data_IF_272663928048
#
_entry.id   IF_272663928048
#
_cell.length_a   1.000
_cell.length_b   1.000
_cell.length_c   1.000
_cell.angle_alpha   90.00
_cell.angle_beta   90.00
_cell.angle_gamma   90.00
#
_symmetry.space_group_name_H-M   'P 1'
#
loop_
_entity.id
_entity.type
_entity.pdbx_description
1 polymer ?
#
# COMPACT_ATOMS: atom_id res chain seq x y z
N UNK A 1 34.35 -7.93 1.18
CA UNK A 1 32.65 -8.20 1.53
C UNK A 1 31.95 -7.09 0.76
N UNK A 2 31.00 -7.58 -0.29
CA UNK A 2 30.00 -7.26 -0.79
C UNK A 2 29.13 -6.03 0.22
N UNK A 3 29.20 -5.07 -1.20
CA UNK A 3 28.02 -4.04 -0.45
C UNK A 3 26.70 -4.36 0.48
N UNK A 4 25.86 -5.30 -0.40
CA UNK A 4 24.60 -6.03 -0.05
C UNK A 4 25.25 -6.65 1.74
N UNK A 5 26.32 -7.22 1.68
CA UNK A 5 26.34 -8.33 2.51
C UNK A 5 26.18 -7.35 3.90
N UNK A 6 27.34 -5.93 3.73
CA UNK A 6 27.49 -5.24 4.98
C UNK A 6 25.78 -4.27 4.72
N UNK A 7 25.19 -4.06 4.56
CA UNK A 7 24.35 -3.37 4.33
C UNK A 7 22.70 -4.10 5.03
N UNK A 8 23.03 -5.81 4.87
CA UNK A 8 22.35 -6.51 5.24
C UNK A 8 23.05 -6.85 6.67
N UNK A 9 23.72 -7.42 7.14
CA UNK A 9 24.35 -6.89 8.58
C UNK A 9 23.70 -5.38 9.60
N UNK A 10 24.16 -4.47 8.78
CA UNK A 10 23.93 -2.91 9.52
C UNK A 10 22.22 -2.91 9.62
N UNK A 11 21.24 -3.40 8.76
CA UNK A 11 19.86 -3.28 8.67
C UNK A 11 19.39 -4.50 9.93
N UNK A 12 20.17 -5.97 10.07
CA UNK A 12 19.60 -6.70 11.36
C UNK A 12 20.56 -6.48 12.40
N UNK A 13 20.94 -5.52 12.55
CA UNK A 13 21.55 -4.92 14.05
C UNK A 13 20.23 -3.91 14.77
N UNK A 14 19.45 -3.28 13.84
CA UNK A 14 17.96 -2.72 14.34
C UNK A 14 17.21 -3.74 14.88
N UNK A 15 17.53 -5.23 14.78
CA UNK A 15 16.73 -6.16 15.62
C UNK A 15 15.20 -5.83 14.71
N UNK A 16 14.40 -6.43 16.12
CA UNK A 16 12.85 -6.90 15.89
C UNK A 16 12.29 -5.39 15.35
N UNK A 17 11.35 -5.53 14.38
CA UNK A 17 10.19 -4.76 14.20
C UNK A 17 8.67 -4.96 14.54
N UNK A 18 8.36 -3.90 15.20
CA UNK A 18 6.58 -3.44 15.43
C UNK A 18 6.00 -2.92 14.64
N UNK A 19 4.89 -3.09 13.97
CA UNK A 19 4.12 -2.23 12.84
C UNK A 19 3.89 -0.36 13.65
N UNK A 20 4.94 -0.28 14.70
CA UNK A 20 5.34 0.70 15.33
C UNK A 20 5.07 2.19 13.69
N UNK A 21 4.67 3.15 13.86
CA UNK A 21 4.47 3.96 13.00
C UNK A 21 5.87 5.09 13.37
N UNK A 22 6.34 4.90 14.18
CA UNK A 22 8.28 5.72 14.18
C UNK A 22 8.96 4.80 13.63
N UNK A 23 9.45 4.77 12.82
CA UNK A 23 10.58 4.13 11.90
C UNK A 23 11.93 4.67 12.34
N UNK A 24 13.43 4.02 12.29
CA UNK A 24 14.42 4.90 12.37
C UNK A 24 14.99 5.50 11.18
N UNK A 25 15.55 6.68 11.56
CA UNK A 25 16.30 7.60 10.76
C UNK A 25 17.57 6.38 10.15
N UNK A 26 16.80 6.00 8.65
CA UNK A 26 17.77 4.64 7.97
C UNK A 26 18.95 5.49 7.19
N UNK A 27 18.19 6.48 6.70
CA UNK A 27 18.98 7.41 5.81
C UNK A 27 20.20 8.24 6.42
N UNK A 28 20.17 8.75 7.71
CA UNK A 28 20.90 9.57 8.43
C UNK A 28 21.73 7.89 9.18
N UNK A 29 21.42 6.98 9.58
CA UNK A 29 21.97 6.38 10.50
C UNK A 29 23.14 5.42 9.85
N UNK A 30 22.45 5.00 8.39
CA UNK A 30 23.51 4.04 7.23
C UNK A 30 24.01 4.95 5.80
N UNK A 31 23.43 6.35 6.32
CA UNK A 31 24.17 7.20 5.31
C UNK A 31 23.91 6.85 3.51
N UNK A 32 22.24 6.45 3.61
CA UNK A 32 22.38 6.08 2.46
C UNK A 32 21.82 7.27 1.11
N UNK A 33 22.08 6.50 -0.03
CA UNK A 33 22.08 7.39 -0.84
C UNK A 33 20.71 6.71 -2.37
N UNK A 34 20.02 7.42 -2.77
CA UNK A 34 19.57 6.38 -4.19
C UNK A 34 19.95 6.01 -4.67
N UNK A 35 21.29 5.76 -5.07
CA UNK A 35 22.45 4.64 -5.75
C UNK A 35 22.15 3.14 -4.55
N UNK A 36 21.41 3.17 -3.82
CA UNK A 36 21.10 1.96 -2.66
C UNK A 36 20.38 1.62 -2.93
N UNK A 37 19.26 1.87 -3.85
CA UNK A 37 17.99 1.01 -3.84
C UNK A 37 17.83 -0.27 -4.22
N UNK A 38 18.90 -0.59 -5.54
CA UNK A 38 19.20 -1.56 -5.69
C UNK A 38 19.21 -2.75 -4.92
N UNK A 39 20.51 -2.17 -4.47
CA UNK A 39 20.98 -2.81 -3.35
C UNK A 39 19.68 -3.69 -2.00
N UNK A 40 19.43 -2.47 -1.38
CA UNK A 40 17.91 -2.28 -0.50
C UNK A 40 16.76 -3.52 -1.37
N UNK A 41 16.75 -3.08 -2.58
CA UNK A 41 16.02 -4.38 -3.14
C UNK A 41 16.35 -5.73 -2.82
N UNK A 42 17.63 -5.75 -3.58
CA UNK A 42 18.27 -7.21 -3.41
C UNK A 42 17.89 -7.78 -2.07
N UNK A 43 17.90 -7.14 -0.29
CA UNK A 43 18.00 -7.83 -0.05
C UNK A 43 16.31 -7.90 0.59
N UNK A 44 15.55 -7.12 0.04
CA UNK A 44 13.83 -7.68 0.07
C UNK A 44 13.69 -8.93 -0.88
N UNK A 45 14.05 -9.35 -1.80
CA UNK A 45 13.98 -10.47 -3.08
C UNK A 45 14.76 -11.35 -2.78
N UNK A 46 15.58 -11.18 -1.66
CA UNK A 46 16.47 -12.25 -1.29
C UNK A 46 15.57 -13.58 -0.72
N UNK A 47 15.39 -14.42 -1.21
CA UNK A 47 14.53 -15.66 -0.70
C UNK A 47 15.31 -16.73 0.78
N UNK A 48 16.70 -16.15 0.52
CA UNK A 48 17.28 -17.20 1.33
C UNK A 48 16.83 -16.02 3.10
N UNK A 49 16.72 -15.14 2.77
CA UNK A 49 16.48 -13.91 4.00
C UNK A 49 14.61 -14.24 4.57
N UNK A 50 14.34 -15.13 3.91
CA UNK A 50 12.70 -15.73 4.50
C UNK A 50 11.98 -14.43 5.15
N UNK A 51 10.95 -14.20 3.90
CA UNK A 51 9.56 -13.93 4.61
C UNK A 51 9.24 -13.68 6.20
N UNK A 52 9.21 -13.15 6.87
CA UNK A 52 9.26 -13.38 8.45
C UNK A 52 8.41 -14.35 9.00
N UNK A 53 8.43 -15.67 8.29
CA UNK A 53 7.14 -16.24 8.88
C UNK A 53 7.16 -17.17 9.92
N UNK A 54 8.37 -17.22 10.60
CA UNK A 54 8.55 -17.97 12.19
C UNK A 54 9.39 -17.24 12.93
N UNK A 55 9.41 -16.17 13.03
CA UNK A 55 9.94 -15.08 14.32
C UNK A 55 11.30 -15.29 15.07
N UNK A 56 12.67 -15.84 14.05
CA UNK A 56 13.80 -16.25 14.79
C UNK A 56 14.98 -15.91 15.06
N UNK A 57 14.87 -15.16 12.97
CA UNK A 57 16.05 -15.12 12.46
C UNK A 57 16.14 -13.55 12.72
N UNK A 58 17.05 -12.76 13.28
CA UNK A 58 17.64 -11.00 13.31
C UNK A 58 17.57 -10.97 12.06
N UNK A 59 18.01 -11.73 10.95
CA UNK A 59 18.14 -11.27 9.74
C UNK A 59 16.66 -11.42 8.51
N UNK A 60 15.92 -11.84 9.22
CA UNK A 60 14.78 -11.52 8.78
C UNK A 60 13.86 -10.55 8.88
N UNK A 61 14.45 -9.17 9.82
CA UNK A 61 13.74 -7.86 9.64
C UNK A 61 14.76 -7.14 9.15
N UNK A 62 16.16 -7.48 8.78
CA UNK A 62 16.69 -6.66 7.47
C UNK A 62 15.59 -6.43 6.47
N UNK A 63 15.05 -7.43 5.64
CA UNK A 63 14.02 -6.94 4.69
C UNK A 63 13.07 -6.14 4.67
N UNK A 64 12.33 -5.71 5.98
CA UNK A 64 11.40 -4.76 6.92
C UNK A 64 12.28 -3.64 7.08
N UNK A 65 13.18 -3.64 7.33
CA UNK A 65 14.32 -2.03 7.40
C UNK A 65 14.85 -1.61 6.13
N UNK A 66 14.89 -2.66 5.07
CA UNK A 66 15.32 -2.08 3.93
C UNK A 66 13.93 -1.42 3.24
N UNK A 67 12.80 -2.01 3.19
CA UNK A 67 11.78 -1.46 2.76
C UNK A 67 11.23 -0.35 2.96
N UNK A 68 11.41 0.24 4.23
CA UNK A 68 11.14 1.54 5.09
C UNK A 68 12.30 2.31 5.00
N UNK A 69 13.39 2.12 4.40
CA UNK A 69 14.73 2.41 4.04
C UNK A 69 14.50 3.17 2.42
N UNK A 70 14.20 2.33 1.77
CA UNK A 70 13.33 2.54 0.33
C UNK A 70 12.10 3.41 0.32
N UNK A 71 11.64 3.55 1.34
CA UNK A 71 10.54 4.78 1.67
C UNK A 71 11.12 6.04 1.91
N UNK A 72 12.24 6.10 2.45
CA UNK A 72 12.86 7.44 3.09
C UNK A 72 13.40 8.11 2.37
N UNK A 73 14.16 7.10 1.39
CA UNK A 73 14.51 7.32 0.13
C UNK A 73 13.84 8.21 -1.07
N UNK A 74 12.81 7.97 -0.71
CA UNK A 74 11.64 8.87 -1.65
C UNK A 74 12.64 8.92 -3.32
N UNK A 75 12.21 7.24 -3.67
CA UNK A 75 12.63 7.22 -4.90
C UNK A 75 12.00 6.79 -5.97
N UNK A 76 11.12 7.28 -6.89
CA UNK A 76 10.25 6.92 -7.76
C UNK A 76 10.78 5.63 -8.76
N UNK A 77 12.39 5.27 -8.98
CA UNK A 77 12.66 4.02 -9.37
C UNK A 77 12.07 2.91 -8.89
N UNK A 78 12.07 3.31 -7.19
CA UNK A 78 11.49 2.46 -6.60
C UNK A 78 10.19 1.78 -6.25
N UNK A 79 9.22 2.74 -6.81
CA UNK A 79 8.02 2.07 -7.08
C UNK A 79 7.54 0.80 -7.75
N UNK A 80 8.47 1.36 -9.22
CA UNK A 80 8.66 0.12 -9.91
C UNK A 80 8.98 -1.32 -9.47
N UNK A 81 9.83 -1.07 -8.70
CA UNK A 81 10.80 -1.93 -8.06
C UNK A 81 9.84 -2.79 -7.30
N UNK A 82 9.28 -1.82 -5.57
CA UNK A 82 8.12 -2.46 -5.03
C UNK A 82 7.09 -3.12 -5.69
N UNK A 83 6.29 -2.29 -7.17
CA UNK A 83 5.20 -3.11 -7.69
C UNK A 83 5.46 -4.56 -8.34
N UNK A 84 6.83 -4.43 -9.16
CA UNK A 84 7.50 -5.58 -9.46
C UNK A 84 7.21 -6.88 -8.42
N UNK A 85 7.93 -6.49 -7.18
CA UNK A 85 7.86 -7.66 -6.00
C UNK A 85 6.44 -7.95 -5.66
N UNK A 86 5.30 -6.58 -5.61
CA UNK A 86 4.07 -7.64 -5.09
C UNK A 86 3.61 -8.41 -6.48
N UNK A 87 3.38 -8.15 -7.59
CA UNK A 87 3.35 -8.99 -8.77
C UNK A 87 3.91 -10.38 -8.49
N UNK A 88 5.33 -10.24 -7.99
CA UNK A 88 6.14 -11.65 -8.05
C UNK A 88 5.67 -12.45 -6.56
N UNK A 89 5.37 -11.96 -6.26
CA UNK A 89 4.89 -13.06 -4.38
C UNK A 89 3.91 -13.67 -4.54
N UNK A 90 3.80 -15.04 -4.77
CA UNK A 90 3.04 -16.13 -4.84
C UNK A 90 2.29 -16.48 -3.26
N UNK A 91 3.24 -16.36 -2.23
CA UNK A 91 2.09 -16.37 -1.35
C UNK A 91 1.35 -15.82 -0.32
N UNK A 92 0.40 -16.15 0.41
CA UNK A 92 -0.40 -15.93 1.26
C UNK A 92 0.18 -14.85 2.67
N UNK A 93 1.87 -14.99 2.49
CA UNK A 93 2.65 -14.40 3.19
C UNK A 93 2.53 -12.70 2.59
N UNK A 94 1.56 -12.29 1.80
CA UNK A 94 1.54 -10.68 1.30
C UNK A 94 0.91 -10.18 2.42
N UNK A 95 0.82 -10.50 3.91
CA UNK A 95 0.39 -9.70 5.21
C UNK A 95 1.37 -8.25 5.14
N UNK A 96 3.13 -8.47 4.81
CA UNK A 96 3.47 -7.37 4.87
C UNK A 96 3.27 -6.31 4.13
N UNK A 97 2.80 -6.57 2.69
CA UNK A 97 3.04 -5.80 1.68
C UNK A 97 1.69 -5.04 2.08
N UNK A 98 0.26 -5.93 2.98
CA UNK A 98 -1.05 -5.27 3.13
C UNK A 98 -0.53 -4.20 4.18
N UNK A 99 0.09 -4.43 4.97
CA UNK A 99 0.20 -3.22 5.69
C UNK A 99 1.40 -2.39 5.86
N UNK A 100 2.84 -2.67 5.13
CA UNK A 100 4.02 -1.85 5.70
C UNK A 100 3.99 -0.72 3.71
N UNK A 101 3.34 -1.53 2.61
CA UNK A 101 3.72 -1.07 1.39
C UNK A 101 2.74 0.30 1.26
N UNK A 102 1.80 0.32 1.73
CA UNK A 102 0.68 1.93 1.83
C UNK A 102 2.04 2.83 2.63
N UNK A 103 2.40 2.78 3.42
CA UNK A 103 3.21 3.43 4.37
C UNK A 103 4.80 3.85 3.60
N UNK A 104 5.33 2.88 3.11
CA UNK A 104 6.22 3.01 2.05
C UNK A 104 6.08 3.43 0.97
N UNK A 105 5.00 3.81 0.24
CA UNK A 105 4.28 4.10 -0.58
C UNK A 105 4.34 6.13 -0.52
N UNK A 106 3.36 5.91 0.67
CA UNK A 106 3.19 7.11 1.32
C UNK A 106 4.92 8.44 1.58
N UNK A 107 5.71 7.90 2.01
CA UNK A 107 7.23 8.32 1.67
C UNK A 107 7.41 8.53 0.47
N UNK A 108 6.96 8.08 -0.57
CA UNK A 108 8.22 8.54 -1.48
C UNK A 108 7.04 9.65 -2.21
N UNK A 109 5.33 9.51 -1.76
CA UNK A 109 4.54 10.76 -1.96
C UNK A 109 3.91 10.55 -3.66
N UNK A 110 4.01 11.89 -4.04
CA UNK A 110 3.53 12.08 -5.25
C UNK A 110 3.77 11.25 -6.45
N UNK A 111 4.76 11.31 -6.54
CA UNK A 111 5.62 10.49 -7.31
C UNK A 111 5.52 9.15 -7.90
N UNK A 112 4.43 8.81 -6.77
CA UNK A 112 3.84 7.19 -6.89
C UNK A 112 2.50 6.96 -7.27
N UNK A 113 1.75 8.52 -7.50
CA UNK A 113 0.66 8.54 -8.17
C UNK A 113 0.17 7.79 -9.73
N UNK A 114 1.33 7.98 -10.37
CA UNK A 114 1.09 7.74 -11.51
C UNK A 114 1.14 6.40 -11.94
N UNK A 115 2.47 5.45 -11.31
CA UNK A 115 2.14 4.19 -11.49
C UNK A 115 1.59 3.72 -10.80
N UNK A 116 0.89 4.00 -9.56
CA UNK A 116 -0.03 2.79 -8.72
C UNK A 116 -1.37 3.26 -9.93
N UNK A 117 -1.59 4.78 -10.27
CA UNK A 117 -2.95 4.48 -10.84
C UNK A 117 -3.20 3.47 -12.40
N UNK A 118 -1.90 3.55 -12.95
CA UNK A 118 -1.50 2.31 -13.91
C UNK A 118 -1.65 0.90 -13.79
N UNK A 119 -1.09 0.68 -12.37
CA UNK A 119 -1.58 -0.31 -11.61
C UNK A 119 -2.41 -0.91 -11.14
N UNK A 120 -3.78 -0.37 -10.80
CA UNK A 120 -4.89 -0.48 -10.69
C UNK A 120 -5.89 -0.93 -12.23
N UNK A 121 -5.22 0.18 -13.47
CA UNK A 121 -6.48 -0.30 -14.21
C UNK A 121 -5.99 -1.39 -15.12
N UNK A 122 -4.65 -1.74 -14.79
CA UNK A 122 -4.45 -3.11 -15.38
C UNK A 122 -5.10 -4.49 -15.21
N UNK A 123 -5.66 -5.21 -16.13
CA UNK A 123 -6.47 -6.19 -15.94
C UNK A 123 -5.91 -7.58 -15.75
N UNK A 124 -4.57 -7.85 -15.75
CA UNK A 124 -3.90 -9.09 -15.03
C UNK A 124 -3.35 -8.95 -14.06
N UNK A 125 -3.63 -7.14 -13.24
CA UNK A 125 -3.39 -7.85 -12.10
C UNK A 125 -4.81 -8.43 -10.90
N UNK A 126 -4.69 -9.17 -9.64
CA UNK A 126 -5.16 -9.58 -9.02
C UNK A 126 -5.54 -8.63 -8.05
N UNK A 127 -7.42 -8.42 -7.69
CA UNK A 127 -7.53 -7.41 -6.94
C UNK A 127 -6.88 -7.54 -6.00
N UNK A 128 -6.78 -8.63 -5.07
CA UNK A 128 -6.11 -8.54 -4.02
C UNK A 128 -4.79 -7.42 -3.83
N UNK A 129 -3.90 -7.54 -5.07
CA UNK A 129 -2.89 -6.66 -5.19
C UNK A 129 -3.44 -5.16 -5.48
N UNK A 130 -4.53 -4.94 -6.72
CA UNK A 130 -5.05 -4.04 -6.74
C UNK A 130 -5.68 -2.86 -4.84
N UNK A 131 -6.32 -3.96 -4.03
CA UNK A 131 -6.14 -3.48 -2.93
C UNK A 131 -5.18 -2.86 -2.31
N UNK A 132 -4.00 -3.06 -1.98
CA UNK A 132 -2.70 -2.52 -1.86
C UNK A 132 -2.80 -1.20 -2.16
N UNK A 133 -2.83 -1.12 -3.30
CA UNK A 133 -2.70 0.03 -4.28
C UNK A 133 -3.49 0.81 -4.48
N UNK A 134 -4.74 0.71 -3.72
CA UNK A 134 -5.41 1.47 -3.32
C UNK A 134 -5.60 2.21 -2.45
N UNK A 135 -5.29 1.16 -1.00
CA UNK A 135 -4.73 1.74 0.50
C UNK A 135 -3.35 2.62 -0.26
N UNK A 136 -2.47 2.14 -1.01
CA UNK A 136 -1.53 3.18 -0.57
C UNK A 136 -1.73 4.60 -0.89
N UNK A 137 -2.09 4.54 -2.04
CA UNK A 137 -3.08 5.64 -2.85
C UNK A 137 -3.77 6.38 -2.03
N UNK A 138 -4.92 6.20 -1.31
CA UNK A 138 -5.46 6.90 -0.06
C UNK A 138 -4.60 7.10 1.23
N UNK A 139 -3.30 6.29 1.74
CA UNK A 139 -1.87 7.19 2.32
C UNK A 139 -1.79 8.38 2.03
N UNK A 140 -1.11 8.24 0.26
CA UNK A 140 -1.00 9.49 -0.11
C UNK A 140 -1.60 10.74 -0.07
N UNK A 141 -3.45 10.30 -0.08
CA UNK A 141 -4.17 11.32 -0.29
C UNK A 141 -4.16 12.46 0.95
N UNK A 142 -3.86 11.60 2.22
CA UNK A 142 -4.71 11.84 3.50
C UNK A 142 -2.77 12.59 4.24
N UNK A 143 -1.94 12.16 3.43
CA UNK A 143 -0.59 13.07 3.33
C UNK A 143 -0.73 14.29 2.95
N UNK A 144 -1.17 14.36 1.91
CA UNK A 144 -0.78 15.19 0.57
C UNK A 144 -2.19 15.55 -0.18
N UNK A 145 -3.51 16.33 0.94
CA UNK A 145 -4.75 16.58 0.56
C UNK A 145 -4.94 17.20 -0.77
N UNK A 146 -3.98 17.83 -1.28
CA UNK A 146 -3.75 18.81 -2.54
C UNK A 146 -4.45 17.80 -3.71
N UNK A 147 -3.62 16.25 -3.61
CA UNK A 147 -3.67 15.25 -4.70
C UNK A 147 -5.23 14.32 -4.68
N UNK A 148 -5.69 14.67 -3.27
CA UNK A 148 -6.69 14.13 -3.26
C UNK A 148 -8.10 13.66 -4.08
N UNK A 149 -8.58 14.90 -4.87
CA UNK A 149 -9.39 14.78 -5.90
C UNK A 149 -8.73 13.73 -7.30
N UNK A 150 -7.57 13.70 -7.31
CA UNK A 150 -6.69 13.11 -8.50
C UNK A 150 -7.00 11.72 -7.90
N UNK A 151 -6.68 11.66 -6.96
CA UNK A 151 -6.90 10.01 -6.15
C UNK A 151 -8.25 9.52 -6.44
N UNK A 152 -9.06 10.35 -5.82
CA UNK A 152 -10.66 9.79 -5.77
C UNK A 152 -10.87 9.70 -7.27
N UNK A 153 -10.59 10.70 -8.11
CA UNK A 153 -10.76 10.00 -9.44
C UNK A 153 -10.61 8.67 -10.06
N UNK A 154 -9.43 8.22 -9.52
CA UNK A 154 -8.25 6.77 -10.29
C UNK A 154 -9.60 6.10 -9.26
N UNK A 155 -9.53 5.77 -8.26
CA UNK A 155 -10.73 4.91 -7.48
C UNK A 155 -12.55 5.08 -7.78
N UNK A 156 -12.62 6.30 -8.47
CA UNK A 156 -13.95 5.72 -9.03
C UNK A 156 -13.48 4.99 -10.18
N UNK A 157 -12.50 5.09 -11.42
CA UNK A 157 -12.64 4.66 -12.01
C UNK A 157 -13.08 3.20 -12.24
N UNK A 158 -12.35 2.56 -10.75
CA UNK A 158 -12.78 1.22 -10.40
C UNK A 158 -14.22 0.55 -9.90
N UNK A 159 -14.26 1.80 -9.51
CA UNK A 159 -15.71 1.48 -8.65
C UNK A 159 -17.18 1.45 -9.64
N UNK A 160 -16.54 2.40 -10.38
CA UNK A 160 -17.33 2.45 -12.39
C UNK A 160 -17.66 0.94 -12.60
N UNK A 161 -16.87 -0.10 -12.63
CA UNK A 161 -17.07 -1.16 -12.64
C UNK A 161 -17.41 -2.29 -11.67
N UNK A 162 -18.47 -1.78 -10.60
CA UNK A 162 -18.24 -2.63 -9.80
C UNK A 162 -19.60 -3.90 -10.23
N UNK A 163 -20.11 -3.89 -11.07
CA UNK A 163 -21.60 -5.08 -11.32
C UNK A 163 -20.01 -6.54 -12.08
N UNK A 164 -18.81 -5.63 -12.62
CA UNK A 164 -18.22 -6.89 -12.88
C UNK A 164 -17.06 -7.14 -11.81
N UNK A 165 -17.12 -6.32 -10.85
CA UNK A 165 -15.75 -6.46 -9.97
C UNK A 165 -16.50 -7.64 -8.92
N UNK A 166 -15.13 -8.34 -8.22
CA UNK A 166 -15.59 -9.05 -6.81
C UNK A 166 -16.61 -8.16 -5.57
N UNK A 167 -17.63 -8.71 -4.60
CA UNK A 167 -17.59 -7.89 -3.84
C UNK A 167 -17.06 -7.30 -2.84
N UNK A 168 -16.50 -8.76 -2.56
CA UNK A 168 -14.90 -8.43 -1.41
C UNK A 168 -14.22 -7.14 -2.27
N UNK A 169 -14.22 -6.55 -3.24
CA UNK A 169 -13.23 -5.95 -3.61
C UNK A 169 -13.94 -4.88 -3.78
N UNK A 170 -15.25 -4.73 -4.37
CA UNK A 170 -16.19 -3.54 -3.87
C UNK A 170 -16.10 -2.90 -2.60
N UNK A 171 -16.36 -3.77 -1.96
CA UNK A 171 -16.26 -3.53 -0.09
C UNK A 171 -14.98 -2.70 0.27
N UNK A 172 -13.65 -3.45 0.01
CA UNK A 172 -12.48 -2.90 -0.24
C UNK A 172 -12.26 -1.02 -0.66
N UNK A 173 -12.74 -1.14 -2.16
CA UNK A 173 -12.59 0.63 -2.73
C UNK A 173 -13.63 1.10 -1.81
N UNK A 174 -14.57 0.94 -1.47
CA UNK A 174 -16.24 1.67 -0.29
C UNK A 174 -14.93 2.16 0.60
N UNK A 175 -14.14 0.77 1.28
CA UNK A 175 -13.71 1.08 2.80
C UNK A 175 -12.65 2.58 2.26
N UNK A 176 -12.30 2.43 1.10
CA UNK A 176 -10.95 3.46 0.68
C UNK A 176 -11.43 4.62 0.64
N UNK A 177 -12.45 4.97 -0.46
CA UNK A 177 -13.36 6.04 -0.27
C UNK A 177 -14.12 6.87 1.16
N UNK A 178 -14.64 5.77 2.10
CA UNK A 178 -15.00 6.72 3.12
C UNK A 178 -13.91 6.95 3.87
N UNK A 179 -12.62 6.84 3.66
CA UNK A 179 -11.07 7.71 4.68
C UNK A 179 -11.13 8.36 3.74
N UNK A 180 -11.41 8.84 2.54
CA UNK A 180 -11.36 10.18 2.30
C UNK A 180 -12.82 10.86 2.42
N UNK A 181 -13.26 10.50 2.97
CA UNK A 181 -14.76 11.18 3.02
C UNK A 181 -15.12 12.05 1.88
N UNK A 182 -15.88 11.09 1.05
CA UNK A 182 -16.49 11.46 -0.14
C UNK A 182 -17.80 12.18 0.21
N UNK A 183 -17.99 13.98 -0.12
CA UNK A 183 -19.20 13.66 0.22
C UNK A 183 -20.77 13.55 -0.30
N UNK A 184 -20.56 13.53 -1.20
CA UNK A 184 -21.77 12.66 -2.52
C UNK A 184 -21.30 12.47 -3.82
N UNK A 185 -20.94 10.98 -3.23
CA UNK A 185 -20.78 10.23 -4.79
C UNK A 185 -21.78 9.03 -5.12
N UNK A 186 -22.54 10.11 -6.50
CA UNK A 186 -23.91 9.05 -6.96
C UNK A 186 -23.41 7.48 -7.40
N UNK A 187 -22.11 7.08 -7.52
CA UNK A 187 -21.52 5.51 -7.63
C UNK A 187 -21.61 4.81 -6.59
N UNK A 188 -21.19 5.35 -5.22
CA UNK A 188 -20.80 4.74 -4.09
C UNK A 188 -22.11 4.71 -3.95
N UNK A 189 -23.43 5.65 -3.60
CA UNK A 189 -24.81 5.46 -3.27
C UNK A 189 -25.31 4.31 -4.49
N UNK A 190 -25.23 3.98 -5.39
CA UNK A 190 -25.28 3.22 -6.63
C UNK A 190 -25.61 1.75 -5.98
N UNK A 191 -24.27 1.55 -5.50
CA UNK A 191 -22.83 -0.08 -4.97
C UNK A 191 -23.61 -0.22 -3.87
N UNK A 192 -23.98 0.77 -3.19
CA UNK A 192 -24.79 0.81 -1.48
C UNK A 192 -26.14 0.14 -2.12
N UNK A 193 -27.00 0.62 -2.69
CA UNK A 193 -28.23 0.46 -2.75
C UNK A 193 -28.92 -0.60 -3.81
N UNK A 194 -27.81 -1.03 -4.84
CA UNK A 194 -27.83 -2.53 -5.32
C UNK A 194 -26.95 -2.96 -4.45
N UNK A 195 -26.82 -3.20 -3.37
CA UNK A 195 -25.97 -4.68 -2.18
C UNK A 195 -24.86 -4.69 -3.39
N UNK A 196 -24.00 -4.65 -3.85
CA UNK A 196 -23.16 -4.51 -4.57
C UNK A 196 -21.70 -4.74 -3.86
N UNK A 197 -21.62 -5.17 -2.76
CA UNK A 197 -20.14 -5.08 -1.96
C UNK A 197 -20.46 -6.42 -0.59
N UNK A 198 -19.50 -6.86 -0.34
CA UNK A 198 -19.42 -8.18 0.82
C UNK A 198 -19.44 -7.21 2.15
N UNK A 199 -20.72 -8.07 2.75
CA UNK A 199 -21.12 -7.55 4.16
C UNK A 199 -19.62 -7.55 5.51
N UNK A 200 -18.96 -8.82 5.10
CA UNK A 200 -18.05 -9.53 5.91
C UNK A 200 -17.05 -8.42 5.86
N UNK A 201 -16.78 -8.01 4.72
CA UNK A 201 -15.33 -7.02 4.26
C UNK A 201 -15.59 -5.45 4.43
N UNK A 202 -16.98 -4.92 4.57
CA UNK A 202 -17.13 -3.21 4.69
C UNK A 202 -16.90 -3.18 6.48
N UNK A 203 -16.77 -2.08 6.58
CA UNK A 203 -16.37 -0.79 7.54
C UNK A 203 -18.04 -0.60 7.96
N UNK A 204 -18.56 -1.34 8.72
CA UNK A 204 -19.91 -0.49 8.94
C UNK A 204 -20.24 0.19 9.30
N UNK A 205 -19.70 0.78 10.65
CA UNK A 205 -19.76 2.32 11.03
C UNK A 205 -19.28 3.63 10.18
N UNK A 206 -18.19 3.18 9.24
CA UNK A 206 -17.93 4.07 8.68
C UNK A 206 -19.47 4.11 7.14
N UNK A 207 -19.97 2.98 6.60
CA UNK A 207 -20.80 2.80 5.88
C UNK A 207 -22.47 3.31 6.58
N UNK A 208 -22.48 2.87 7.94
CA UNK A 208 -23.55 3.75 8.22
C UNK A 208 -23.88 5.40 8.48
N UNK A 209 -22.67 5.56 8.94
CA UNK A 209 -22.26 7.32 9.25
C UNK A 209 -22.43 7.67 7.61
N UNK A 210 -21.64 7.05 6.08
CA UNK A 210 -22.19 7.54 4.78
C UNK A 210 -23.72 7.25 4.80
N UNK A 211 -24.41 6.65 4.69
CA UNK A 211 -25.75 6.50 4.87
C UNK A 211 -26.74 7.50 5.61
N UNK A 212 -26.15 7.72 6.67
CA UNK A 212 -26.77 8.91 7.76
C UNK A 212 -26.67 10.32 6.70
N UNK A 213 -25.35 10.56 6.83
CA UNK A 213 -25.12 12.25 5.87
C UNK A 213 -25.74 11.84 4.65
N UNK A 214 -25.31 10.85 3.85
CA UNK A 214 -26.44 11.10 2.43
C UNK A 214 -27.95 11.54 2.55
N UNK A 215 -28.57 10.83 3.48
CA UNK A 215 -29.97 11.13 4.13
C UNK A 215 -30.32 12.76 4.17
N UNK A 216 -29.58 13.40 4.62
CA UNK A 216 -29.26 14.86 5.25
C UNK A 216 -29.21 15.95 4.00
N UNK A 217 -28.94 15.45 2.97
CA UNK A 217 -28.72 16.26 2.29
C UNK A 217 -30.03 15.72 0.60
N UNK A 218 -31.25 14.84 0.82
CA UNK A 218 -32.13 14.80 0.29
C UNK A 218 -33.56 15.48 0.96
#
# INVERSE_FOLDING_TARGET
>A
MKKSDILLKELSEFGTTSFDKIWPDYIKKLVLKKTDNKTLMRIITDSNLGLITNGANVEQFAAMHAWRALGQLKSKETVKMLLNSLVAEKNEEAFWYRIELPHVIKLIGTEAIKPLSAFIKNKEYSWDNKIIIINSLVEIALHEPEYKDQIEEVIYYVLKKYKKNDFAYNASILNALFKLKPYDSKIVREVIDNDQFDYDFIDRPELDKFIKNSKMYQ
#
